data_IF_853966028753
#
_entry.id   IF_853966028753
#
_cell.length_a   1.000
_cell.length_b   1.000
_cell.length_c   1.000
_cell.angle_alpha   90.00
_cell.angle_beta   90.00
_cell.angle_gamma   90.00
#
_symmetry.space_group_name_H-M   'P 1'
#
loop_
_entity.id
_entity.type
_entity.pdbx_description
1 polymer ?
#
# COMPACT_ATOMS: atom_id res chain seq x y z
N UNK A 1 -5.32 25.99 10.21
CA UNK A 1 -5.69 25.00 9.05
C UNK A 1 -4.62 24.90 7.77
N UNK A 2 -3.91 23.47 7.23
CA UNK A 2 -3.31 23.66 6.46
C UNK A 2 -3.55 24.05 5.30
N UNK A 3 -3.27 24.56 4.72
CA UNK A 3 -3.62 24.65 3.14
C UNK A 3 -3.46 23.70 2.59
N UNK A 4 -5.15 23.64 1.60
CA UNK A 4 -5.17 22.11 0.68
C UNK A 4 -4.98 22.75 -1.24
N UNK A 5 -3.95 22.11 -1.77
CA UNK A 5 -4.06 22.55 -3.44
C UNK A 5 -4.50 21.51 -3.81
N UNK A 6 -5.69 21.68 -4.45
CA UNK A 6 -6.14 20.34 -5.57
C UNK A 6 -5.96 20.96 -6.95
N UNK A 7 -4.80 19.31 -7.55
CA UNK A 7 -4.60 19.71 -8.47
C UNK A 7 -5.17 18.54 -9.33
N UNK A 8 -5.27 18.59 -11.14
CA UNK A 8 -6.27 18.10 -11.74
C UNK A 8 -5.30 17.78 -12.60
N UNK A 9 -4.84 16.65 -13.47
CA UNK A 9 -4.55 16.06 -14.55
C UNK A 9 -5.19 15.08 -15.11
N UNK A 10 -5.57 15.67 -16.42
CA UNK A 10 -6.19 15.17 -17.35
C UNK A 10 -5.27 14.82 -19.03
N UNK A 11 -4.15 14.81 -18.72
CA UNK A 11 -3.24 15.27 -20.23
C UNK A 11 -1.68 14.61 -19.16
N UNK A 12 -1.32 13.92 -19.91
CA UNK A 12 0.45 13.43 -19.62
C UNK A 12 1.02 14.83 -19.40
N UNK A 13 1.07 15.81 -20.19
CA UNK A 13 1.63 17.08 -20.15
C UNK A 13 1.22 17.88 -18.42
N UNK A 14 0.00 17.42 -18.47
CA UNK A 14 0.04 18.18 -17.33
C UNK A 14 -0.17 17.16 -16.09
N UNK A 15 0.67 16.38 -16.05
CA UNK A 15 0.36 15.48 -15.30
C UNK A 15 2.10 15.57 -15.03
N UNK A 16 2.92 15.88 -16.02
CA UNK A 16 4.36 15.96 -15.73
C UNK A 16 4.47 17.40 -15.10
N UNK A 17 4.10 18.48 -15.28
CA UNK A 17 3.60 19.90 -14.80
C UNK A 17 3.78 19.41 -12.81
N UNK A 18 2.49 18.82 -12.76
CA UNK A 18 2.03 18.31 -11.65
C UNK A 18 3.49 17.85 -10.20
N UNK A 19 3.65 16.91 -11.50
CA UNK A 19 5.03 15.94 -10.95
C UNK A 19 5.94 17.00 -9.99
N UNK A 20 6.50 18.24 -11.06
CA UNK A 20 7.54 18.92 -11.59
C UNK A 20 7.05 19.56 -9.74
N UNK A 21 5.91 19.97 -9.36
CA UNK A 21 5.47 20.82 -8.41
C UNK A 21 5.81 20.42 -7.63
N UNK A 22 4.74 18.72 -7.53
CA UNK A 22 4.77 18.41 -6.13
C UNK A 22 6.13 18.05 -5.67
N UNK A 23 7.75 17.59 -6.28
CA UNK A 23 8.72 17.00 -6.22
C UNK A 23 9.25 18.67 -5.35
N UNK A 24 9.11 19.27 -6.08
CA UNK A 24 9.59 21.19 -5.04
C UNK A 24 8.60 21.49 -4.33
N UNK A 25 7.13 20.91 -4.00
CA UNK A 25 6.34 21.07 -2.66
C UNK A 25 7.23 21.16 -1.28
N UNK A 26 6.73 21.21 -0.55
CA UNK A 26 7.54 21.11 1.29
C UNK A 26 5.65 20.62 2.04
N UNK A 27 5.19 19.81 1.04
CA UNK A 27 3.78 19.32 1.00
C UNK A 27 4.02 18.14 2.16
N UNK A 28 3.55 18.18 3.49
CA UNK A 28 3.38 17.17 4.56
C UNK A 28 2.79 15.98 3.99
N UNK A 29 1.89 16.17 2.90
CA UNK A 29 0.74 14.70 2.13
C UNK A 29 0.76 15.61 1.22
N UNK A 30 0.95 14.53 0.18
CA UNK A 30 0.74 14.04 -1.02
C UNK A 30 -1.24 13.13 -0.85
N UNK A 31 -2.32 13.32 -1.33
CA UNK A 31 -2.97 12.47 -2.17
C UNK A 31 -3.07 12.10 -3.43
N UNK A 32 -3.15 10.67 -3.64
CA UNK A 32 -3.43 11.21 -5.17
C UNK A 32 -4.91 10.32 -4.99
N UNK A 33 -6.34 10.69 -5.60
CA UNK A 33 -7.33 10.15 -4.91
C UNK A 33 -7.65 9.17 -5.87
N UNK A 34 -6.49 8.69 -7.44
CA UNK A 34 -6.71 7.54 -8.32
C UNK A 34 -5.52 7.26 -8.75
N UNK A 35 -4.76 6.27 -8.81
CA UNK A 35 -3.94 5.77 -9.84
C UNK A 35 -4.20 4.73 -10.53
N UNK A 36 -4.61 5.30 -12.20
CA UNK A 36 -4.54 4.05 -12.82
C UNK A 36 -3.75 3.95 -14.16
N UNK A 37 -2.96 4.59 -14.09
CA UNK A 37 -1.36 4.00 -15.46
C UNK A 37 -0.06 4.45 -15.02
N UNK A 38 0.51 4.30 -15.52
CA UNK A 38 2.07 4.37 -14.87
C UNK A 38 2.83 5.56 -14.69
N UNK A 39 2.37 6.21 -15.75
CA UNK A 39 2.12 7.47 -14.48
C UNK A 39 2.44 8.48 -13.28
N UNK A 40 0.59 8.35 -13.56
CA UNK A 40 0.36 8.00 -11.69
C UNK A 40 0.85 7.46 -10.72
N UNK A 41 1.33 6.01 -10.96
CA UNK A 41 1.88 4.95 -10.49
C UNK A 41 3.26 5.97 -10.12
N UNK A 42 4.18 6.18 -11.48
CA UNK A 42 5.38 6.76 -10.92
C UNK A 42 5.54 7.77 -10.17
N UNK A 43 4.74 8.85 -10.94
CA UNK A 43 4.25 10.08 -9.38
C UNK A 43 4.05 9.63 -7.89
N UNK A 44 3.19 8.68 -7.67
CA UNK A 44 2.77 8.39 -6.63
C UNK A 44 3.74 8.20 -5.23
N UNK A 45 4.61 6.91 -6.99
CA UNK A 45 5.87 6.32 -5.61
C UNK A 45 7.27 7.19 -5.50
N UNK A 46 7.25 8.19 -6.44
CA UNK A 46 8.65 9.03 -6.44
C UNK A 46 7.69 10.07 -5.33
N UNK A 47 6.66 10.13 -5.21
CA UNK A 47 6.04 11.38 -3.34
C UNK A 47 6.53 11.00 -2.39
N UNK A 48 6.33 9.40 -2.06
CA UNK A 48 6.10 9.06 -1.48
C UNK A 48 7.51 8.21 -0.80
N UNK A 49 8.84 8.52 -1.71
CA UNK A 49 10.10 8.17 -1.78
C UNK A 49 10.81 9.37 -1.29
N UNK A 50 10.52 10.52 -1.75
CA UNK A 50 11.84 11.56 -2.48
C UNK A 50 10.91 12.37 -2.16
N UNK A 51 10.51 13.45 -1.14
CA UNK A 51 10.31 14.83 -0.36
C UNK A 51 9.29 14.92 -0.02
N UNK A 52 8.28 13.69 0.32
CA UNK A 52 6.93 13.97 1.02
C UNK A 52 6.82 12.93 1.77
N UNK A 53 6.58 13.42 2.72
CA UNK A 53 6.32 11.94 3.74
C UNK A 53 5.52 11.09 4.18
N UNK A 54 4.25 11.77 3.36
CA UNK A 54 2.83 11.18 3.65
C UNK A 54 2.32 11.10 2.69
N UNK A 55 2.22 9.82 1.66
CA UNK A 55 1.60 9.59 0.35
C UNK A 55 0.08 8.57 0.93
N UNK A 56 -0.76 9.41 0.23
CA UNK A 56 -1.92 8.25 0.03
C UNK A 56 -2.85 8.23 -1.14
N UNK A 57 -2.79 6.98 -1.78
CA UNK A 57 -3.25 6.84 -3.13
C UNK A 57 -4.42 5.46 -2.91
N UNK A 58 -5.52 5.81 -3.53
CA UNK A 58 -6.23 4.41 -4.13
C UNK A 58 -6.02 3.98 -5.58
N UNK A 59 -6.19 2.61 -5.62
CA UNK A 59 -5.90 2.30 -7.02
C UNK A 59 -6.61 0.78 -6.78
N UNK A 60 -6.61 0.20 -8.14
CA UNK A 60 -8.08 -1.01 -8.11
C UNK A 60 -6.90 -1.68 -8.34
N UNK A 61 -6.82 -3.41 -7.44
CA UNK A 61 -6.18 -4.67 -7.67
C UNK A 61 -6.89 -5.88 -7.48
N UNK A 62 -6.81 -6.93 -7.58
CA UNK A 62 -7.44 -8.00 -7.45
C UNK A 62 -7.25 -8.57 -6.35
N UNK A 63 -6.18 -8.62 -5.59
CA UNK A 63 -5.77 -9.13 -4.39
C UNK A 63 -5.28 -8.14 -3.50
N UNK A 64 -4.59 -7.81 -2.25
CA UNK A 64 -3.77 -6.95 -1.45
C UNK A 64 -2.03 -7.80 -1.96
N UNK A 65 -2.15 -9.29 -2.23
CA UNK A 65 -0.93 -9.54 -2.60
C UNK A 65 -0.38 -9.46 -4.09
N UNK A 66 -1.11 -8.82 -4.87
CA UNK A 66 -0.93 -8.63 -6.28
C UNK A 66 -0.09 -7.03 -5.88
N UNK A 67 -0.57 -6.52 -4.95
CA UNK A 67 -0.65 -4.56 -5.34
C UNK A 67 0.96 -4.56 -5.49
N UNK A 68 2.08 -4.52 -5.09
CA UNK A 68 3.39 -4.60 -5.11
C UNK A 68 4.08 -4.59 -6.66
N UNK A 69 3.53 -5.88 -6.78
CA UNK A 69 3.91 -6.07 -8.70
C UNK A 69 3.09 -6.03 -9.07
N UNK A 70 2.27 -5.88 -9.34
CA UNK A 70 1.25 -5.22 -10.27
C UNK A 70 1.31 -3.71 -10.47
N UNK A 71 1.57 -2.94 -9.78
CA UNK A 71 1.96 -2.08 -9.45
C UNK A 71 3.55 -1.15 -10.19
N UNK A 72 4.42 -2.42 -9.77
CA UNK A 72 5.49 -1.93 -10.02
C UNK A 72 5.98 -2.68 -11.74
N UNK A 73 5.03 -3.73 -12.11
CA UNK A 73 5.09 -3.84 -13.49
C UNK A 73 4.20 -2.64 -14.16
N UNK A 74 3.14 -2.11 -14.28
CA UNK A 74 2.94 -0.82 -14.75
C UNK A 74 4.22 0.15 -14.88
N UNK A 75 4.90 0.29 -13.78
CA UNK A 75 6.35 1.57 -13.92
C UNK A 75 6.79 1.57 -15.04
N UNK A 76 7.34 -0.31 -14.85
CA UNK A 76 8.42 -0.81 -15.71
C UNK A 76 8.20 -1.17 -16.95
N UNK A 77 7.08 -1.15 -17.31
CA UNK A 77 6.54 -1.49 -18.10
C UNK A 77 6.49 -0.32 -19.69
N UNK A 78 6.83 1.07 -18.60
CA UNK A 78 6.69 2.25 -19.49
C UNK A 78 8.45 2.91 -19.39
N UNK A 79 9.05 2.69 -18.43
CA UNK A 79 10.17 3.05 -17.95
C UNK A 79 11.48 1.99 -17.97
N UNK A 80 11.09 0.70 -17.97
CA UNK A 80 12.27 0.22 -18.25
C UNK A 80 12.65 -0.28 -16.60
N UNK A 81 13.33 -0.99 -16.32
CA UNK A 81 13.75 -1.26 -14.67
C UNK A 81 13.19 -2.78 -14.56
N UNK A 82 13.88 -3.29 -13.35
CA UNK A 82 13.22 -4.58 -12.56
C UNK A 82 12.14 -4.65 -11.82
N UNK A 83 11.16 -5.60 -12.34
CA UNK A 83 9.75 -5.48 -11.45
C UNK A 83 10.04 -5.48 -10.25
N UNK A 84 11.37 -6.91 -9.70
CA UNK A 84 11.38 -6.94 -8.11
C UNK A 84 11.60 -6.03 -7.59
N UNK A 85 12.89 -5.20 -8.08
CA UNK A 85 13.21 -3.74 -7.13
C UNK A 85 12.31 -2.91 -7.06
N UNK A 86 11.58 -2.42 -8.07
CA UNK A 86 10.74 -1.91 -8.32
C UNK A 86 9.24 -2.05 -7.03
N UNK A 87 9.21 -3.01 -7.33
CA UNK A 87 8.46 -3.61 -6.38
C UNK A 87 8.72 -3.87 -5.02
N UNK A 88 9.84 -4.28 -4.57
CA UNK A 88 10.57 -3.98 -3.03
C UNK A 88 10.11 -2.11 -2.64
N UNK A 89 10.84 -1.16 -3.73
CA UNK A 89 10.44 0.42 -3.31
C UNK A 89 9.12 0.98 -3.52
N UNK A 90 7.80 0.04 -3.86
CA UNK A 90 6.29 0.34 -3.66
C UNK A 90 6.34 -0.45 -2.43
N UNK A 91 6.53 -1.81 -2.03
CA UNK A 91 6.30 -1.86 -0.02
C UNK A 91 6.69 -0.98 0.76
N UNK A 92 8.16 -0.78 0.13
CA UNK A 92 8.74 0.42 1.30
C UNK A 92 7.91 1.29 1.24
N UNK A 93 7.52 2.41 0.32
CA UNK A 93 6.86 3.57 0.29
C UNK A 93 5.51 3.51 0.86
N UNK A 94 4.40 2.25 0.53
CA UNK A 94 3.26 1.95 1.05
C UNK A 94 2.69 0.75 1.87
N UNK A 95 3.70 0.97 2.91
CA UNK A 95 3.83 0.00 4.01
C UNK A 95 2.49 -0.30 4.73
N UNK A 96 1.25 0.06 4.22
CA UNK A 96 -0.44 0.10 4.76
C UNK A 96 -1.19 -0.02 3.79
N UNK A 97 -1.67 -1.20 3.44
CA UNK A 97 -2.67 -1.32 2.70
C UNK A 97 -4.17 -1.61 3.27
N UNK A 98 -5.23 -0.46 3.06
CA UNK A 98 -6.74 -0.96 3.34
C UNK A 98 -7.24 -1.64 1.58
N UNK A 99 -7.80 -2.90 1.65
CA UNK A 99 -8.09 -3.44 0.79
C UNK A 99 -9.70 -3.93 0.92
N UNK A 100 -10.75 -3.02 0.09
CA UNK A 100 -12.04 -2.87 -0.13
C UNK A 100 -12.62 -3.96 -0.96
N UNK A 101 -13.84 -4.41 -0.85
CA UNK A 101 -14.63 -5.36 -1.36
C UNK A 101 -16.09 -4.54 -1.49
N UNK A 102 -16.77 -5.02 -2.54
CA UNK A 102 -18.04 -5.11 -2.94
C UNK A 102 -18.74 -5.74 -1.90
N UNK A 103 -19.54 -5.80 -0.86
CA UNK A 103 -20.45 -6.70 -0.65
C UNK A 103 -20.92 -7.75 -1.00
N UNK A 104 -21.16 -8.77 -1.13
CA UNK A 104 -21.84 -10.23 -1.66
C UNK A 104 -23.57 -9.48 -2.21
N UNK A 105 -23.48 -9.54 -2.76
CA UNK A 105 -25.45 -9.27 -3.67
C UNK A 105 -25.72 -7.85 -3.09
N UNK A 106 -25.05 -7.02 -2.74
CA UNK A 106 -24.91 -5.52 -2.52
C UNK A 106 -23.47 -4.72 -3.15
N UNK A 107 -23.43 -4.57 -4.44
CA UNK A 107 -22.53 -3.86 -4.98
C UNK A 107 -22.24 -2.48 -4.36
N UNK A 108 -23.50 -1.70 -4.18
CA UNK A 108 -23.20 -0.51 -3.38
C UNK A 108 -22.80 -0.03 -2.36
N UNK A 109 -22.74 -1.65 -1.13
CA UNK A 109 -22.37 -1.64 -0.38
C UNK A 109 -20.68 -1.96 -0.21
N UNK A 110 -19.84 -1.06 0.39
CA UNK A 110 -18.33 -1.56 0.49
C UNK A 110 -18.25 -2.40 1.62
N UNK A 111 -17.11 -3.19 2.12
CA UNK A 111 -16.63 -3.76 3.55
C UNK A 111 -15.12 -3.65 3.00
N UNK A 112 -14.07 -3.07 4.12
CA UNK A 112 -12.84 -3.13 4.63
C UNK A 112 -12.69 -4.85 4.40
N UNK A 113 -12.14 -5.79 3.44
CA UNK A 113 -11.82 -7.24 3.48
C UNK A 113 -10.38 -7.16 4.26
N UNK A 114 -9.33 -6.77 4.34
CA UNK A 114 -8.39 -6.71 5.60
C UNK A 114 -7.27 -5.41 5.13
N UNK A 115 -6.79 -5.26 6.68
CA UNK A 115 -6.11 -4.78 6.49
C UNK A 115 -4.33 -5.43 6.54
N UNK A 116 -3.36 -4.90 5.98
CA UNK A 116 -2.19 -5.34 5.43
C UNK A 116 -1.48 -4.56 5.36
N UNK A 117 0.07 -5.73 6.53
CA UNK A 117 1.03 -4.92 6.28
C UNK A 117 2.39 -4.99 5.36
N UNK A 118 2.84 -4.59 4.56
CA UNK A 118 4.21 -4.51 3.70
C UNK A 118 5.51 -4.48 4.65
N UNK A 119 6.44 -5.68 4.46
CA UNK A 119 7.69 -5.43 5.17
C UNK A 119 8.45 -6.15 4.37
N UNK A 120 9.64 -5.29 3.84
CA UNK A 120 10.55 -5.67 2.91
C UNK A 120 12.00 -6.67 3.96
N UNK A 121 12.09 -7.64 3.47
CA UNK A 121 13.50 -8.66 4.54
C UNK A 121 14.37 -8.48 3.36
N UNK A 122 15.39 -7.90 4.12
CA UNK A 122 16.83 -7.09 2.85
C UNK A 122 17.58 -8.41 3.23
N UNK A 123 17.62 -9.63 4.18
CA UNK A 123 18.12 -10.71 4.37
C UNK A 123 18.00 -11.63 3.40
N UNK A 124 16.61 -11.57 3.29
CA UNK A 124 16.22 -12.88 2.39
C UNK A 124 15.58 -12.25 1.02
N UNK A 125 15.68 -10.66 0.88
CA UNK A 125 15.46 -10.39 -0.66
C UNK A 125 13.59 -10.32 -0.66
N UNK A 126 13.26 -10.56 0.06
CA UNK A 126 11.61 -11.07 0.11
C UNK A 126 10.81 -9.43 0.87
N UNK A 127 9.45 -9.40 -0.07
CA UNK A 127 8.51 -8.78 0.33
C UNK A 127 7.70 -9.96 1.32
N UNK A 128 7.29 -9.56 2.42
CA UNK A 128 6.40 -10.31 3.47
C UNK A 128 5.59 -9.42 3.72
N UNK A 129 4.04 -9.60 3.73
CA UNK A 129 2.85 -9.24 3.85
C UNK A 129 2.55 -9.62 4.71
N UNK A 130 2.26 -9.03 6.28
CA UNK A 130 1.22 -9.40 7.12
C UNK A 130 0.29 -8.73 7.28
N UNK A 131 -0.88 -9.70 7.94
CA UNK A 131 -2.49 -9.86 8.04
C UNK A 131 -3.02 -9.47 9.32
N UNK A 132 -2.95 -8.03 9.50
CA UNK A 132 -3.93 -7.38 10.01
C UNK A 132 -5.26 -7.94 10.83
N UNK A 133 -6.03 -7.45 9.53
CA UNK A 133 -7.51 -7.84 10.14
C UNK A 133 -7.99 -8.27 9.33
N UNK A 134 -8.69 -9.14 8.62
CA UNK A 134 -9.33 -10.16 7.97
C UNK A 134 -10.82 -10.11 7.72
N UNK A 135 -11.54 -9.95 6.74
CA UNK A 135 -13.17 -9.92 6.92
C UNK A 135 -13.55 -11.00 6.67
N UNK A 136 -14.84 -12.13 6.97
CA UNK A 136 -15.51 -13.41 6.70
C UNK A 136 -16.69 -13.12 6.32
N UNK A 137 -16.81 -12.70 4.96
CA UNK A 137 -18.28 -13.16 4.26
C UNK A 137 -19.24 -13.40 4.76
N UNK A 138 -19.21 -14.82 5.21
CA UNK A 138 -19.88 -15.51 5.76
C UNK A 138 -20.48 -15.48 6.84
N UNK A 139 -19.87 -15.09 7.49
CA UNK A 139 -20.35 -14.62 9.13
C UNK A 139 -20.61 -12.72 9.13
N UNK A 140 -20.16 -12.13 7.65
CA UNK A 140 -20.01 -10.51 8.49
C UNK A 140 -19.15 -10.26 9.88
N UNK A 141 -18.06 -10.45 9.92
CA UNK A 141 -17.33 -10.26 10.95
C UNK A 141 -16.30 -10.20 10.70
N UNK A 142 -15.20 -9.81 11.48
CA UNK A 142 -13.73 -9.65 11.42
C UNK A 142 -12.96 -10.18 12.28
N UNK A 143 -12.11 -11.26 11.89
CA UNK A 143 -10.78 -11.52 12.88
C UNK A 143 -9.87 -10.47 12.79
N UNK A 144 -9.15 -10.14 13.90
CA UNK A 144 -7.54 -9.61 13.93
C UNK A 144 -6.63 -10.28 14.53
N UNK A 145 -5.04 -10.34 14.20
CA UNK A 145 -3.96 -10.63 14.29
C UNK A 145 -2.91 -9.40 15.21
N UNK A 146 -2.83 -10.14 16.12
CA UNK A 146 -1.65 -8.85 16.99
C UNK A 146 -0.41 -8.91 16.31
N UNK A 147 0.46 -8.26 15.25
CA UNK A 147 1.42 -7.92 14.99
C UNK A 147 1.94 -6.39 14.64
N UNK A 148 2.92 -6.04 15.14
CA UNK A 148 3.99 -4.76 15.04
C UNK A 148 5.21 -5.29 14.55
N UNK A 149 5.28 -4.59 13.22
CA UNK A 149 6.79 -4.28 12.52
C UNK A 149 7.55 -3.55 13.49
N UNK A 150 9.00 -3.80 13.14
CA UNK A 150 9.82 -2.91 13.40
C UNK A 150 9.72 -1.57 12.82
N UNK A 151 9.27 -1.10 11.45
CA UNK A 151 8.93 -0.53 10.66
C UNK A 151 7.55 0.95 10.91
N UNK A 152 6.56 0.07 11.90
CA UNK A 152 5.71 0.64 12.08
C UNK A 152 5.62 1.03 13.63
N UNK A 153 6.58 0.20 14.36
CA UNK A 153 6.73 0.61 15.31
C UNK A 153 7.77 2.18 15.52
N UNK A 154 8.82 2.04 14.73
CA UNK A 154 9.39 3.24 14.45
C UNK A 154 9.00 4.18 13.88
N UNK A 155 7.97 4.01 13.06
CA UNK A 155 7.17 5.44 12.21
C UNK A 155 6.24 5.90 13.45
N UNK A 156 5.51 5.28 14.20
CA UNK A 156 4.88 4.92 15.27
C UNK A 156 5.26 6.46 16.23
N UNK A 157 6.86 5.92 16.88
CA UNK A 157 7.31 6.47 17.22
C UNK A 157 7.45 8.03 17.19
N UNK A 158 8.12 7.87 15.50
CA UNK A 158 8.75 9.28 15.07
C UNK A 158 7.29 10.30 14.96
N UNK A 159 6.14 9.48 14.45
CA UNK A 159 5.00 10.48 13.72
C UNK A 159 3.97 11.04 15.00
N UNK A 160 3.85 10.36 16.27
CA UNK A 160 2.55 10.33 16.86
C UNK A 160 2.54 8.59 18.07
N UNK A 161 3.58 8.81 19.13
CA UNK A 161 3.66 7.90 19.91
C UNK A 161 2.71 7.42 20.48
N UNK A 162 1.76 8.55 21.14
CA UNK A 162 0.50 8.39 21.75
C UNK A 162 -1.08 7.65 21.10
N UNK A 163 -0.68 8.33 19.95
CA UNK A 163 -2.00 8.02 19.01
C UNK A 163 -1.14 6.04 18.74
N UNK A 164 0.00 6.02 18.78
CA UNK A 164 0.34 4.31 17.97
C UNK A 164 0.12 3.44 19.34
N UNK A 165 0.57 4.06 20.60
CA UNK A 165 0.20 2.96 21.90
C UNK A 165 -1.07 2.80 22.11
N UNK A 166 -2.32 3.81 21.51
CA UNK A 166 -3.71 3.77 21.53
C UNK A 166 -4.07 2.39 20.41
N UNK A 167 -3.30 2.45 19.25
CA UNK A 167 -3.45 1.54 18.52
C UNK A 167 -3.44 0.00 18.38
N UNK A 168 -1.82 0.16 19.46
CA UNK A 168 -1.40 -1.15 19.74
C UNK A 168 -2.20 -1.71 20.90
N UNK A 169 -3.19 -1.01 21.76
CA UNK A 169 -3.51 -1.65 22.59
C UNK A 169 -4.69 -2.06 22.39
N UNK A 170 -5.64 -1.10 21.30
CA UNK A 170 -7.02 -1.24 20.89
C UNK A 170 -6.68 -2.92 19.70
N UNK A 171 -6.11 -2.91 19.22
CA UNK A 171 -5.28 -4.08 18.20
C UNK A 171 -5.00 -4.71 18.86
N UNK A 172 -4.43 -5.11 20.50
CA UNK A 172 -4.27 -6.60 21.26
C UNK A 172 -5.98 -6.75 21.76
N UNK A 173 -6.55 -6.07 21.68
CA UNK A 173 -7.85 -6.22 22.94
C UNK A 173 -8.90 -6.70 22.04
N UNK A 174 -8.19 -6.18 20.30
CA UNK A 174 -9.24 -6.77 19.08
C UNK A 174 -8.90 -8.23 19.15
N UNK A 175 -7.64 -8.43 18.63
CA UNK A 175 -7.01 -9.70 18.49
C UNK A 175 -7.04 -11.06 19.72
N UNK A 176 -7.58 -10.21 20.98
CA UNK A 176 -7.93 -11.57 22.14
C UNK A 176 -9.13 -11.79 21.71
N UNK A 177 -10.24 -10.67 21.63
CA UNK A 177 -11.76 -10.42 21.74
C UNK A 177 -12.23 -11.38 20.26
N UNK A 178 -11.67 -11.34 19.02
CA UNK A 178 -12.12 -11.75 17.60
C UNK A 178 -10.73 -12.51 17.20
N UNK A 179 -10.25 -13.48 17.45
CA UNK A 179 -8.62 -13.80 17.13
C UNK A 179 -8.88 -14.47 15.53
N UNK A 180 -7.54 -14.11 14.70
CA UNK A 180 -7.83 -14.95 13.19
C UNK A 180 -7.31 -16.40 13.58
N UNK A 181 -8.48 -16.72 13.42
CA UNK A 181 -8.21 -18.61 13.06
C UNK A 181 -7.10 -19.33 12.46
N UNK A 182 -6.94 -18.55 11.13
CA UNK A 182 -6.04 -19.02 10.24
C UNK A 182 -5.25 -17.59 9.68
N UNK A 183 -4.07 -17.37 10.02
CA UNK A 183 -3.25 -16.16 9.59
C UNK A 183 -2.82 -16.67 8.16
N UNK A 184 -3.19 -15.74 7.13
CA UNK A 184 -2.74 -15.59 5.48
C UNK A 184 -1.37 -14.80 5.60
N UNK A 185 -0.34 -14.31 6.33
CA UNK A 185 0.58 -13.51 6.24
C UNK A 185 1.72 -14.41 5.32
N UNK A 186 2.25 -14.17 4.12
CA UNK A 186 3.17 -14.69 3.66
C UNK A 186 4.60 -14.09 3.14
N UNK A 187 5.19 -14.48 2.50
CA UNK A 187 6.06 -13.75 1.87
C UNK A 187 5.55 -13.90 0.54
N UNK A 188 5.69 -12.72 -0.48
CA UNK A 188 5.20 -12.59 -1.75
C UNK A 188 6.61 -13.42 -2.50
N UNK A 189 6.30 -14.17 -3.18
CA UNK A 189 7.03 -14.77 -4.50
C UNK A 189 7.44 -14.01 -5.60
N UNK A 190 8.83 -13.39 -5.91
CA UNK A 190 9.37 -12.46 -6.86
C UNK A 190 8.94 -13.08 -8.48
N UNK A 191 8.94 -11.59 -9.11
CA UNK A 191 8.43 -11.98 -10.23
C UNK A 191 9.46 -12.57 -11.05
N UNK A 192 9.10 -13.61 -11.65
CA UNK A 192 10.23 -14.27 -12.73
C UNK A 192 9.23 -14.05 -13.71
N UNK A 193 9.79 -13.29 -15.06
CA UNK A 193 9.23 -13.46 -16.38
C UNK A 193 9.85 -14.81 -16.74
N UNK A 194 8.87 -15.43 -17.07
CA UNK A 194 9.17 -16.77 -18.04
C UNK A 194 10.00 -16.36 -19.61
N UNK A 195 11.38 -16.28 -18.89
CA UNK A 195 12.33 -15.60 -20.66
C UNK A 195 12.41 -17.65 -20.97
N UNK A 196 10.82 -17.52 -21.47
CA UNK A 196 11.23 -18.36 -22.59
C UNK A 196 11.24 -17.91 -23.43
N UNK A 197 12.98 -17.78 -24.70
CA UNK A 197 13.24 -17.22 -25.60
C UNK A 197 12.57 -17.54 -26.09
N UNK A 198 12.12 -16.25 -27.30
CA UNK A 198 11.64 -16.45 -28.78
C UNK A 198 12.77 -16.20 -29.35
N UNK A 199 13.92 -17.03 -29.96
CA UNK A 199 14.80 -16.91 -30.99
C UNK A 199 14.34 -16.52 -32.02
#
# INVERSE_FOLDING_TARGET
NAPIISLVADTEEKLSEIRSSIMRSDADYVIMAEARDAYAYDIALKSASVGTRRCKLTAHFNTPFDFPYEFAKEIVRVYGGNVNDEAINVAKAYTVNLHFINYPNNISKKRLEGIYIFEYRADTYEIYIHTICKYDVLNDSWSFNYKITDDMERIGKEENYEAFKEMCSELEILAKKYPMDKDVSKALRPFYSRSGGYK
#
